data_IF_644577709348
#
_entry.id   IF_644577709348
#
_cell.length_a   1.000
_cell.length_b   1.000
_cell.length_c   1.000
_cell.angle_alpha   90.00
_cell.angle_beta   90.00
_cell.angle_gamma   90.00
#
_symmetry.space_group_name_H-M   'P 1'
#
loop_
_entity.id
_entity.type
_entity.pdbx_description
1 polymer ?
#
# COMPACT_ATOMS: atom_id res chain seq x y z
N UNK A 1 16.57 17.09 -4.76
CA UNK A 1 16.06 15.49 -4.57
C UNK A 1 16.24 15.01 -2.99
N UNK A 2 15.07 15.03 -2.22
CA UNK A 2 15.54 14.53 -1.09
C UNK A 2 16.06 13.18 -1.32
N UNK A 3 17.31 12.83 -1.19
CA UNK A 3 17.63 11.37 -0.81
C UNK A 3 16.80 10.07 -0.20
N UNK A 4 16.87 9.26 -1.09
CA UNK A 4 15.60 7.81 -1.08
C UNK A 4 16.12 7.49 0.23
N UNK A 5 17.61 7.40 0.64
CA UNK A 5 18.02 6.52 1.56
C UNK A 5 17.43 7.77 3.31
N UNK A 6 17.46 8.68 2.74
CA UNK A 6 16.65 9.77 4.37
C UNK A 6 15.32 9.87 4.27
N UNK A 7 14.35 9.63 3.09
CA UNK A 7 13.25 9.54 3.50
C UNK A 7 13.19 8.01 4.37
N UNK A 8 13.57 6.75 3.36
CA UNK A 8 13.68 5.51 4.12
C UNK A 8 13.90 5.77 5.74
N UNK A 9 15.13 6.27 5.93
CA UNK A 9 15.24 5.94 7.46
C UNK A 9 14.26 7.19 8.73
N UNK A 10 14.19 8.00 7.79
CA UNK A 10 12.91 8.72 8.38
C UNK A 10 11.64 7.94 9.22
N UNK A 11 11.19 7.45 7.86
CA UNK A 11 10.24 6.37 8.23
C UNK A 11 10.28 5.02 8.99
N UNK A 12 11.78 4.77 9.16
CA UNK A 12 12.10 3.39 9.77
C UNK A 12 12.31 4.13 11.36
N UNK A 13 12.59 5.18 11.90
CA UNK A 13 12.87 6.00 12.87
C UNK A 13 11.11 6.61 13.40
N UNK A 14 10.72 7.30 12.47
CA UNK A 14 8.63 6.58 13.13
C UNK A 14 8.75 5.77 13.48
N UNK A 15 9.09 4.62 12.79
CA UNK A 15 8.31 3.18 13.26
C UNK A 15 9.25 2.53 14.40
N UNK A 16 10.33 2.92 15.34
CA UNK A 16 10.82 2.87 16.42
C UNK A 16 9.84 3.14 17.51
N UNK A 17 9.28 3.80 17.41
CA UNK A 17 8.42 4.28 18.74
C UNK A 17 6.85 3.47 18.39
N UNK A 18 6.79 2.44 18.00
CA UNK A 18 5.59 1.07 17.78
C UNK A 18 5.65 0.09 18.59
N UNK A 19 5.09 -0.13 19.47
CA UNK A 19 5.68 -1.33 20.45
C UNK A 19 5.62 -2.35 19.88
N UNK A 20 5.29 -2.67 18.82
CA UNK A 20 4.58 -3.59 17.72
C UNK A 20 5.96 -4.32 16.61
N UNK A 21 6.85 -3.33 16.66
CA UNK A 21 8.13 -3.93 15.35
C UNK A 21 9.67 -4.48 16.03
N UNK A 22 9.55 -5.38 16.59
CA UNK A 22 10.53 -6.18 17.20
C UNK A 22 12.03 -6.58 15.89
N UNK A 23 12.23 -5.63 15.27
CA UNK A 23 13.29 -6.11 14.13
C UNK A 23 12.98 -5.13 12.90
N UNK A 24 14.62 -5.07 12.34
CA UNK A 24 14.75 -4.57 11.17
C UNK A 24 13.88 -5.24 9.76
N UNK A 25 13.93 -6.56 9.78
CA UNK A 25 12.76 -7.32 8.30
C UNK A 25 11.77 -7.10 8.99
N UNK A 26 11.25 -7.08 10.03
CA UNK A 26 9.66 -6.82 10.23
C UNK A 26 9.25 -5.45 9.70
N UNK A 27 10.02 -4.63 10.35
CA UNK A 27 9.62 -3.41 9.77
C UNK A 27 9.88 -2.85 8.03
N UNK A 28 11.07 -3.46 7.30
CA UNK A 28 10.96 -3.79 6.04
C UNK A 28 9.99 -4.37 5.18
N UNK A 29 9.71 -5.49 5.85
CA UNK A 29 8.06 -6.30 5.33
C UNK A 29 6.93 -4.78 5.67
N UNK A 30 6.73 -4.51 6.60
CA UNK A 30 5.36 -3.64 6.58
C UNK A 30 5.94 -2.34 6.11
N UNK A 31 7.00 -2.07 4.94
CA UNK A 31 7.57 -0.95 4.18
C UNK A 31 7.09 -1.53 3.22
N UNK A 32 7.49 -2.66 2.41
CA UNK A 32 7.08 -3.67 1.61
C UNK A 32 5.60 -3.25 0.84
N UNK A 33 4.64 -3.91 1.55
CA UNK A 33 3.15 -3.86 1.01
C UNK A 33 2.83 -2.54 1.05
N UNK A 34 3.47 -1.18 1.48
CA UNK A 34 2.62 -0.12 1.59
C UNK A 34 3.93 0.29 0.19
N UNK A 35 4.51 0.23 -0.21
CA UNK A 35 5.28 0.67 -1.22
C UNK A 35 4.75 0.04 -2.60
N UNK A 36 4.62 -1.42 -2.24
CA UNK A 36 3.93 -1.99 -3.40
C UNK A 36 2.44 -1.37 -3.93
N UNK A 37 1.70 -1.09 -3.10
CA UNK A 37 0.15 -0.89 -3.15
C UNK A 37 0.14 0.84 -3.69
N UNK A 38 1.72 1.53 -3.08
CA UNK A 38 1.78 3.43 -3.60
C UNK A 38 2.32 3.18 -4.82
N UNK A 39 3.10 2.52 -5.69
CA UNK A 39 3.93 1.75 -6.98
C UNK A 39 3.32 1.76 -8.21
N UNK A 40 1.95 0.87 -7.51
CA UNK A 40 1.29 0.38 -7.86
C UNK A 40 -0.17 1.11 -8.78
N UNK A 41 -0.34 2.17 -7.60
CA UNK A 41 -0.96 3.02 -7.71
C UNK A 41 -0.81 3.76 -8.76
N UNK A 42 0.55 4.40 -8.89
CA UNK A 42 1.27 5.39 -9.45
C UNK A 42 1.38 4.93 -10.86
N UNK A 43 1.42 3.51 -11.43
CA UNK A 43 1.60 3.03 -12.28
C UNK A 43 0.01 2.44 -12.79
N UNK A 44 -1.14 2.57 -12.43
CA UNK A 44 -2.54 2.52 -13.02
C UNK A 44 -2.76 3.73 -13.20
N UNK A 45 -2.50 4.83 -12.60
CA UNK A 45 -3.05 6.10 -12.94
C UNK A 45 -1.45 6.56 -14.42
N UNK A 46 -0.57 6.27 -14.65
CA UNK A 46 -0.45 6.33 -15.89
C UNK A 46 -1.12 5.65 -17.15
N UNK A 47 -1.36 4.21 -16.24
CA UNK A 47 -1.99 3.41 -17.39
C UNK A 47 -3.45 3.97 -17.71
N UNK A 48 -4.46 4.25 -17.15
CA UNK A 48 -5.64 5.36 -17.09
C UNK A 48 -5.31 6.49 -18.04
N UNK A 49 -4.27 7.41 -18.19
CA UNK A 49 -3.82 8.00 -18.78
C UNK A 49 -3.62 7.59 -20.61
N UNK A 50 -3.06 6.65 -20.58
CA UNK A 50 -2.35 5.66 -21.96
C UNK A 50 -3.65 5.18 -22.46
N UNK A 51 -4.82 4.49 -22.02
CA UNK A 51 -5.68 3.43 -22.15
C UNK A 51 -6.72 4.18 -21.51
N UNK A 52 -7.85 4.41 -22.71
CA UNK A 52 -8.84 4.61 -22.24
C UNK A 52 -10.14 3.40 -21.62
N UNK A 53 -9.66 2.36 -22.25
CA UNK A 53 -10.29 0.98 -21.51
C UNK A 53 -9.58 0.70 -20.38
N UNK A 54 -8.80 0.77 -19.86
CA UNK A 54 -7.86 0.73 -18.49
C UNK A 54 -8.93 0.60 -17.54
N UNK A 55 -8.99 -0.59 -16.56
CA UNK A 55 -9.93 -1.08 -15.90
C UNK A 55 -8.70 -1.51 -14.92
N UNK A 56 -8.92 -0.53 -13.28
CA UNK A 56 -8.01 -1.36 -12.30
C UNK A 56 -8.63 -2.50 -11.72
N UNK A 57 -7.91 -3.78 -11.53
CA UNK A 57 -7.94 -4.85 -10.84
C UNK A 57 -8.38 -4.73 -9.64
N UNK A 58 -8.09 -3.55 -8.77
CA UNK A 58 -8.52 -3.13 -7.37
C UNK A 58 -9.92 -2.72 -7.03
N UNK A 59 -10.80 -2.65 -6.33
CA UNK A 59 -12.07 -1.96 -6.12
C UNK A 59 -11.25 -0.79 -5.66
N UNK A 60 -12.41 0.68 -5.64
CA UNK A 60 -11.99 1.97 -5.73
C UNK A 60 -11.41 2.24 -4.48
N UNK A 61 -12.42 1.74 -3.08
CA UNK A 61 -11.81 1.68 -1.93
C UNK A 61 -10.52 1.10 -1.24
N UNK A 62 -9.88 -0.03 -2.15
CA UNK A 62 -8.65 -0.36 -1.75
C UNK A 62 -7.52 0.08 -2.36
N UNK A 63 -7.92 1.25 -3.35
CA UNK A 63 -6.52 1.94 -4.20
C UNK A 63 -6.18 2.80 -3.07
N UNK A 64 -4.76 3.17 -3.38
CA UNK A 64 -3.70 4.32 -2.55
C UNK A 64 -4.70 5.58 -2.70
N UNK A 65 -4.62 5.63 -3.60
CA UNK A 65 -5.41 7.20 -3.54
C UNK A 65 -6.69 7.23 -2.95
N UNK A 66 -7.26 6.01 -2.61
CA UNK A 66 -8.78 6.52 -1.87
C UNK A 66 -8.44 6.77 -0.38
N UNK A 67 -7.68 5.85 0.21
CA UNK A 67 -7.07 6.07 1.71
C UNK A 67 -5.99 6.49 2.31
N UNK A 68 -4.39 6.70 1.56
CA UNK A 68 -3.57 7.18 2.15
C UNK A 68 -3.08 8.43 1.06
N UNK A 69 -3.94 9.18 0.22
CA UNK A 69 -3.64 10.28 -0.62
C UNK A 69 -3.68 11.47 0.65
N UNK A 70 -4.80 11.58 1.16
CA UNK A 70 -5.43 12.65 1.76
C UNK A 70 -4.77 12.92 3.37
N UNK A 71 -3.81 13.90 3.36
CA UNK A 71 -3.43 14.23 5.09
C UNK A 71 -3.82 14.19 5.94
N UNK A 72 -5.31 14.80 5.89
CA UNK A 72 -6.30 15.03 6.88
C UNK A 72 -7.66 13.49 6.13
N UNK A 73 -6.67 12.02 5.89
CA UNK A 73 -7.86 10.94 6.02
C UNK A 73 -7.70 10.37 7.15
N UNK A 74 -8.21 9.18 6.32
CA UNK A 74 -8.57 8.13 8.10
C UNK A 74 -6.57 8.25 8.69
N UNK A 75 -6.67 8.39 10.29
CA UNK A 75 -5.81 8.13 10.94
C UNK A 75 -5.83 7.13 12.25
N UNK A 76 -5.16 7.05 13.17
CA UNK A 76 -5.00 6.07 14.52
C UNK A 76 -5.75 4.82 14.85
N UNK A 77 -6.57 4.89 15.25
CA UNK A 77 -7.17 3.05 15.41
C UNK A 77 -7.97 2.86 13.93
N UNK A 78 -8.90 3.96 13.49
CA UNK A 78 -9.91 3.90 11.79
C UNK A 78 -8.66 3.18 11.29
N UNK A 79 -7.48 3.69 10.95
CA UNK A 79 -6.91 3.32 9.83
C UNK A 79 -6.22 2.06 9.94
N UNK A 80 -5.92 1.89 11.33
CA UNK A 80 -5.46 0.62 12.01
C UNK A 80 -6.43 -0.75 11.49
N UNK A 81 -7.73 -0.70 11.62
CA UNK A 81 -8.92 -1.49 11.63
C UNK A 81 -8.75 -1.34 10.34
N UNK A 82 -9.26 -0.04 9.30
CA UNK A 82 -9.04 -0.42 7.68
C UNK A 82 -7.80 -1.55 7.47
N UNK A 83 -6.57 -1.29 7.51
CA UNK A 83 -5.85 -1.42 7.26
C UNK A 83 -5.79 -3.18 7.45
N UNK A 84 -6.05 -3.98 8.68
CA UNK A 84 -5.98 -5.13 9.54
C UNK A 84 -7.63 -5.90 8.98
N UNK A 85 -8.71 -5.46 8.84
CA UNK A 85 -9.84 -5.92 8.71
C UNK A 85 -10.02 -5.67 7.06
N UNK A 86 -10.25 -4.90 6.47
CA UNK A 86 -10.52 -4.36 5.24
C UNK A 86 -9.33 -4.62 3.83
N UNK A 87 -8.42 -4.21 4.58
CA UNK A 87 -7.40 -3.31 3.06
C UNK A 87 -6.78 -5.24 3.07
N UNK A 88 -5.75 -6.09 3.84
CA UNK A 88 -5.29 -6.80 3.52
C UNK A 88 -6.35 -8.25 3.45
N UNK A 89 -6.59 -8.46 4.51
CA UNK A 89 -8.15 -9.58 3.94
C UNK A 89 -8.07 -9.78 2.37
N UNK A 90 -8.31 -8.73 1.50
CA UNK A 90 -9.18 -8.43 0.52
C UNK A 90 -8.83 -8.36 -0.30
N UNK A 91 -7.34 -8.04 -0.16
CA UNK A 91 -6.22 -8.07 -1.36
C UNK A 91 -5.64 -9.41 -1.58
N UNK A 92 -5.65 -9.99 0.13
CA UNK A 92 -5.20 -11.40 0.02
C UNK A 92 -6.73 -12.59 -0.85
N UNK A 93 -7.77 -12.13 -0.88
CA UNK A 93 -8.84 -12.85 -1.46
C UNK A 93 -9.08 -12.62 -2.78
N UNK A 94 -8.25 -11.45 -3.57
CA UNK A 94 -9.16 -11.40 -5.05
C UNK A 94 -8.83 -12.40 -5.65
N UNK A 95 -9.58 -12.83 -6.61
CA UNK A 95 -9.61 -14.11 -7.06
C UNK A 95 -10.05 -13.72 -8.71
N UNK A 96 -8.52 -13.81 -9.25
CA UNK A 96 -9.27 -13.44 -11.18
C UNK A 96 -7.56 -13.97 -11.81
N UNK A 97 -7.74 -15.09 -12.85
CA UNK A 97 -6.91 -15.39 -13.55
C UNK A 97 -5.83 -15.09 -14.29
N UNK A 98 -6.17 -13.53 -13.75
CA UNK A 98 -5.14 -12.38 -14.70
C UNK A 98 -3.15 -12.70 -13.63
N UNK A 99 -2.70 -12.17 -14.33
CA UNK A 99 -1.14 -12.47 -13.65
C UNK A 99 -0.91 -11.05 -12.77
N UNK A 100 -1.54 -10.30 -12.49
CA UNK A 100 -1.50 -9.15 -11.47
C UNK A 100 -2.33 -9.68 -10.87
N UNK A 101 -3.20 -10.22 -10.35
CA UNK A 101 -4.12 -10.93 -9.17
C UNK A 101 -3.05 -11.86 -8.35
N UNK A 102 -2.40 -12.48 -9.15
CA UNK A 102 -1.59 -13.82 -8.79
C UNK A 102 -0.25 -12.66 -7.64
N UNK A 103 -0.05 -11.69 -8.54
CA UNK A 103 1.33 -10.73 -7.99
C UNK A 103 0.60 -9.92 -6.38
N UNK A 104 -0.44 -9.33 -6.37
CA UNK A 104 -1.12 -8.92 -5.72
C UNK A 104 -0.93 -9.97 -4.26
N UNK A 105 -1.37 -11.34 -4.62
CA UNK A 105 -2.00 -12.08 -3.12
C UNK A 105 -0.79 -12.42 -2.60
N UNK A 106 0.71 -12.45 -3.45
CA UNK A 106 1.79 -13.23 -2.59
C UNK A 106 2.56 -11.72 -2.49
N UNK A 107 2.23 -10.74 -2.03
CA UNK A 107 3.11 -9.52 -1.41
C UNK A 107 2.08 -9.46 -0.44
#
# INVERSE_FOLDING_TARGET
MPNVSNVVKSIQDIMRKDAGTYGDAQRLEQLGWMFFLKIFDDREQEMALLRDSYRSPLPKHLRWSDWAKDEEGITGDALLDFVNNTLLPKLKALTGGDRMHSLIRTT
#
